data_IF_043802109597
#
_entry.id   IF_043802109597
#
_cell.length_a   1.000
_cell.length_b   1.000
_cell.length_c   1.000
_cell.angle_alpha   90.00
_cell.angle_beta   90.00
_cell.angle_gamma   90.00
#
_symmetry.space_group_name_H-M   'P 1'
#
loop_
_entity.id
_entity.type
_entity.pdbx_description
1 polymer ?
#
# COMPACT_ATOMS: atom_id res chain seq x y z
N UNK A 1 -43.15 -21.53 13.37
CA UNK A 1 -42.93 -21.17 12.08
C UNK A 1 -41.65 -20.66 11.98
N UNK A 2 -40.54 -21.26 12.06
CA UNK A 2 -39.09 -21.07 11.89
C UNK A 2 -39.28 -20.61 10.91
N UNK A 3 -38.38 -18.67 10.48
CA UNK A 3 -38.25 -18.55 9.00
C UNK A 3 -36.50 -19.09 9.04
N UNK A 4 -36.58 -19.57 7.42
CA UNK A 4 -35.32 -20.04 7.10
C UNK A 4 -34.15 -19.31 6.66
N UNK A 5 -33.23 -19.14 7.01
CA UNK A 5 -32.82 -17.71 6.96
C UNK A 5 -32.20 -18.08 5.00
N UNK A 6 -32.43 -16.91 4.49
CA UNK A 6 -31.65 -16.03 3.60
C UNK A 6 -30.48 -16.76 2.43
N UNK A 7 -30.23 -17.13 1.68
CA UNK A 7 -28.95 -16.94 1.24
C UNK A 7 -28.47 -15.79 1.69
N UNK A 8 -27.32 -15.75 2.56
CA UNK A 8 -25.72 -14.53 3.02
C UNK A 8 -25.25 -14.30 1.70
N UNK A 9 -25.41 -13.19 0.62
CA UNK A 9 -24.80 -13.20 0.36
C UNK A 9 -23.32 -12.79 0.76
N UNK A 10 -22.44 -13.16 0.47
CA UNK A 10 -21.24 -13.40 0.71
C UNK A 10 -20.79 -11.76 -0.42
N UNK A 11 -20.73 -10.50 0.86
CA UNK A 11 -20.34 -9.72 0.58
C UNK A 11 -19.08 -9.40 -0.38
N UNK A 12 -18.79 -10.44 -1.16
CA UNK A 12 -17.29 -10.45 -1.68
C UNK A 12 -16.75 -9.14 -2.08
N UNK A 13 -16.27 -8.49 -1.68
CA UNK A 13 -15.34 -7.56 -2.23
C UNK A 13 -14.14 -8.33 -3.03
N UNK A 14 -14.49 -8.02 -4.64
CA UNK A 14 -13.10 -8.79 -5.23
C UNK A 14 -11.88 -8.26 -4.87
N UNK A 15 -11.21 -9.09 -4.71
CA UNK A 15 -9.39 -8.19 -4.19
C UNK A 15 -9.28 -7.49 -5.04
N UNK A 16 -8.59 -5.84 -4.44
CA UNK A 16 -8.21 -5.02 -5.26
C UNK A 16 -7.27 -5.59 -6.50
N UNK A 17 -7.27 -5.06 -7.63
CA UNK A 17 -6.40 -5.79 -8.70
C UNK A 17 -4.84 -5.61 -8.41
N UNK A 18 -4.48 -4.77 -7.05
CA UNK A 18 -3.03 -4.95 -7.23
C UNK A 18 -2.71 -6.33 -6.42
N UNK A 19 -3.60 -6.53 -5.61
CA UNK A 19 -3.53 -7.79 -4.85
C UNK A 19 -3.37 -8.83 -5.52
N UNK A 20 -4.40 -9.43 -6.36
CA UNK A 20 -4.59 -10.43 -7.05
C UNK A 20 -3.32 -10.15 -8.16
N UNK A 21 -2.60 -9.54 -8.82
CA UNK A 21 -1.75 -9.68 -9.69
C UNK A 21 -0.68 -9.82 -8.70
N UNK A 22 -0.40 -8.95 -7.48
CA UNK A 22 1.09 -9.51 -7.12
C UNK A 22 1.11 -10.76 -6.50
N UNK A 23 -0.28 -11.31 -5.67
CA UNK A 23 -0.23 -13.16 -5.30
C UNK A 23 0.06 -13.78 -7.20
N UNK A 24 -0.71 -13.85 -7.78
CA UNK A 24 0.03 -14.58 -9.18
C UNK A 24 0.84 -14.24 -9.50
N UNK A 25 1.78 -13.37 -9.35
CA UNK A 25 3.17 -13.09 -9.61
C UNK A 25 4.41 -14.29 -9.10
N UNK A 26 3.99 -13.97 -7.57
CA UNK A 26 4.67 -14.74 -6.55
C UNK A 26 4.02 -15.87 -6.14
N UNK A 27 3.06 -16.81 -7.44
CA UNK A 27 2.57 -18.21 -7.40
C UNK A 27 1.84 -18.40 -5.61
N UNK A 28 1.12 -16.78 -4.78
CA UNK A 28 0.25 -17.41 -4.61
C UNK A 28 -0.94 -17.31 -4.63
N UNK A 29 -2.03 -17.84 -4.55
CA UNK A 29 -3.23 -17.71 -4.19
C UNK A 29 -3.80 -16.45 -4.02
N UNK A 30 -4.56 -15.75 -4.81
CA UNK A 30 -5.20 -14.86 -4.77
C UNK A 30 -6.01 -14.09 -3.62
N UNK A 31 -6.97 -15.65 -2.88
CA UNK A 31 -7.55 -15.28 -1.77
C UNK A 31 -6.55 -15.38 -0.31
N UNK A 32 -5.81 -16.27 -0.35
CA UNK A 32 -4.72 -15.79 0.52
C UNK A 32 -3.84 -14.87 1.00
N UNK A 33 -3.88 -14.01 -0.16
CA UNK A 33 -2.42 -12.87 0.42
C UNK A 33 -3.31 -11.52 0.78
N UNK A 34 -5.33 -11.92 -0.10
CA UNK A 34 -6.44 -10.57 0.29
C UNK A 34 -6.47 -11.01 1.80
N UNK A 35 -6.39 -12.43 2.10
CA UNK A 35 -7.19 -12.48 3.44
C UNK A 35 -6.15 -11.68 4.65
N UNK A 36 -4.62 -11.85 4.30
CA UNK A 36 -3.99 -11.14 4.85
C UNK A 36 -4.26 -9.45 5.13
N UNK A 37 -4.33 -8.87 4.10
CA UNK A 37 -4.86 -7.58 4.15
C UNK A 37 -6.14 -6.90 4.64
N UNK A 38 -7.16 -7.99 4.47
CA UNK A 38 -8.65 -7.68 4.63
C UNK A 38 -8.80 -7.05 5.83
N UNK A 39 -8.69 -7.15 7.15
CA UNK A 39 -8.93 -6.66 7.99
C UNK A 39 -7.68 -5.93 8.51
N UNK A 40 -6.64 -5.31 7.49
CA UNK A 40 -5.12 -4.37 7.81
C UNK A 40 -5.86 -2.83 7.85
N UNK A 41 -5.09 -2.33 8.88
CA UNK A 41 -5.50 -0.88 8.95
C UNK A 41 -4.82 -0.07 7.32
N UNK A 42 -5.70 0.53 6.84
CA UNK A 42 -5.41 1.78 5.97
C UNK A 42 -5.16 3.23 6.69
N UNK A 43 -4.21 4.01 6.25
CA UNK A 43 -3.76 4.95 6.51
C UNK A 43 -3.20 5.77 5.39
N UNK A 44 -3.40 6.88 5.52
CA UNK A 44 -3.21 8.20 4.66
C UNK A 44 -1.62 9.43 5.06
N UNK A 45 -0.68 9.50 4.40
CA UNK A 45 0.22 10.23 4.66
C UNK A 45 0.82 11.58 3.90
N UNK A 46 0.28 12.38 4.10
CA UNK A 46 0.34 13.85 3.62
C UNK A 46 1.84 14.57 3.76
N UNK A 47 2.98 14.38 3.12
CA UNK A 47 3.99 15.21 3.49
C UNK A 47 4.11 16.52 2.51
N UNK A 48 4.61 17.45 3.23
CA UNK A 48 5.06 18.82 2.54
C UNK A 48 6.42 19.12 2.48
N UNK A 49 7.04 19.33 1.80
CA UNK A 49 8.30 19.59 1.87
C UNK A 49 9.13 21.20 1.50
N UNK A 50 9.21 22.13 2.61
CA UNK A 50 9.22 23.06 1.99
C UNK A 50 10.64 23.52 0.92
N UNK A 51 10.38 24.62 0.22
CA UNK A 51 12.00 24.96 -0.51
C UNK A 51 12.96 25.54 0.94
N UNK A 52 14.12 25.11 0.57
CA UNK A 52 15.57 24.73 1.54
C UNK A 52 16.31 25.48 0.69
N UNK A 53 17.06 26.39 1.19
CA UNK A 53 18.23 27.23 0.48
C UNK A 53 19.61 26.69 0.71
N UNK A 54 19.08 25.36 1.62
CA UNK A 54 20.50 24.61 2.16
C UNK A 54 20.23 22.98 1.47
N UNK A 55 19.03 22.88 0.76
CA UNK A 55 18.58 21.30 0.12
C UNK A 55 19.56 20.33 0.37
N UNK A 56 20.96 20.72 -0.14
CA UNK A 56 21.78 19.66 -0.15
C UNK A 56 23.03 19.56 1.19
N UNK A 57 22.20 20.00 2.23
CA UNK A 57 22.49 19.68 3.43
C UNK A 57 21.81 19.14 4.65
N UNK A 58 20.35 18.75 4.29
CA UNK A 58 19.29 18.90 5.33
C UNK A 58 18.81 17.14 4.41
N UNK A 59 17.95 16.50 4.90
CA UNK A 59 17.10 15.60 4.23
C UNK A 59 15.55 15.76 4.93
N UNK A 60 14.81 16.00 3.92
CA UNK A 60 13.04 16.09 4.02
C UNK A 60 12.61 14.53 5.29
N UNK A 61 12.69 13.44 4.77
CA UNK A 61 12.62 12.30 5.63
C UNK A 61 14.21 11.62 5.86
N UNK A 62 14.22 11.13 6.93
CA UNK A 62 15.29 10.17 6.91
C UNK A 62 14.90 8.90 5.86
N UNK A 63 16.11 8.71 5.76
CA UNK A 63 16.03 7.05 5.24
C UNK A 63 15.35 5.46 5.84
N UNK A 64 14.60 5.00 5.48
CA UNK A 64 13.90 3.91 6.11
C UNK A 64 13.03 3.13 5.53
N UNK A 65 12.52 2.03 6.23
CA UNK A 65 11.50 1.42 4.86
C UNK A 65 10.03 1.08 5.80
N UNK A 66 9.23 1.06 4.72
CA UNK A 66 7.67 1.59 5.23
C UNK A 66 7.46 0.42 6.27
N UNK A 67 7.14 0.05 7.50
CA UNK A 67 6.37 -1.03 8.25
C UNK A 67 5.03 -1.25 7.59
N UNK A 68 4.71 -1.15 6.73
CA UNK A 68 3.80 -1.40 5.65
C UNK A 68 3.67 -2.60 4.92
N UNK A 69 2.56 -3.62 4.61
CA UNK A 69 2.80 -4.31 3.65
C UNK A 69 2.86 -3.81 2.52
N UNK A 70 1.95 -2.64 1.97
CA UNK A 70 2.39 -2.04 0.78
C UNK A 70 2.02 -0.76 0.20
N UNK A 71 2.77 0.24 0.66
CA UNK A 71 2.53 1.39 0.04
C UNK A 71 2.18 2.29 -1.31
N UNK A 72 1.16 3.03 -1.11
CA UNK A 72 1.18 3.81 -2.41
C UNK A 72 1.11 4.94 -2.91
N UNK A 73 2.48 5.44 -3.26
CA UNK A 73 2.69 6.89 -3.42
C UNK A 73 2.37 7.96 -4.41
N UNK A 74 1.11 8.72 -4.22
CA UNK A 74 1.24 9.85 -5.29
C UNK A 74 1.85 10.78 -5.23
N UNK A 75 2.86 11.52 -6.13
CA UNK A 75 3.72 12.71 -6.03
C UNK A 75 2.82 13.75 -6.88
N UNK A 76 2.00 14.77 -6.14
CA UNK A 76 1.34 15.81 -6.13
C UNK A 76 2.35 16.74 -7.40
N UNK A 77 3.40 17.24 -7.88
CA UNK A 77 3.97 17.98 -8.14
C UNK A 77 5.15 17.30 -8.97
N UNK A 78 5.74 18.04 -9.77
CA UNK A 78 6.66 17.82 -11.05
C UNK A 78 8.04 17.73 -10.27
N UNK A 79 8.25 18.04 -9.17
CA UNK A 79 9.88 17.98 -8.44
C UNK A 79 9.76 16.72 -7.72
N UNK A 80 11.48 16.06 -8.55
CA UNK A 80 11.54 14.73 -8.35
C UNK A 80 12.66 14.55 -6.87
N UNK A 81 12.26 14.43 -5.95
CA UNK A 81 12.91 14.29 -4.51
C UNK A 81 12.60 12.53 -4.09
N UNK A 82 11.67 11.64 -4.72
CA UNK A 82 12.01 10.49 -4.04
C UNK A 82 13.25 9.72 -4.54
N UNK A 83 14.01 9.33 -3.30
CA UNK A 83 14.91 8.27 -3.75
C UNK A 83 15.04 6.83 -2.99
N UNK A 84 15.51 5.84 -3.81
CA UNK A 84 15.36 4.52 -3.54
C UNK A 84 16.66 4.12 -3.33
N UNK A 85 17.14 3.37 -2.35
CA UNK A 85 17.73 2.29 -1.69
C UNK A 85 17.90 0.96 -2.42
N UNK A 86 18.40 0.59 -3.53
CA UNK A 86 18.60 -0.54 -4.14
C UNK A 86 19.26 -1.28 -3.54
N UNK A 87 19.19 -2.12 -2.53
CA UNK A 87 20.22 -3.25 -2.48
C UNK A 87 20.53 -3.88 -3.80
N UNK A 88 21.77 -4.04 -3.71
CA UNK A 88 22.17 -5.28 -4.74
C UNK A 88 22.56 -6.20 -4.00
N UNK A 89 21.64 -7.99 -4.63
CA UNK A 89 21.89 -9.10 -4.30
C UNK A 89 22.71 -9.90 -5.11
#
# INVERSE_FOLDING_TARGET
MEAEPGPGGDGGVSPPAIESTGAKNLGLEAEKLTDHFKDGTQGMRMNYYPPCPQADKVLGISAHSDANGLTLLLQVNQVQELQLNQECS
#
